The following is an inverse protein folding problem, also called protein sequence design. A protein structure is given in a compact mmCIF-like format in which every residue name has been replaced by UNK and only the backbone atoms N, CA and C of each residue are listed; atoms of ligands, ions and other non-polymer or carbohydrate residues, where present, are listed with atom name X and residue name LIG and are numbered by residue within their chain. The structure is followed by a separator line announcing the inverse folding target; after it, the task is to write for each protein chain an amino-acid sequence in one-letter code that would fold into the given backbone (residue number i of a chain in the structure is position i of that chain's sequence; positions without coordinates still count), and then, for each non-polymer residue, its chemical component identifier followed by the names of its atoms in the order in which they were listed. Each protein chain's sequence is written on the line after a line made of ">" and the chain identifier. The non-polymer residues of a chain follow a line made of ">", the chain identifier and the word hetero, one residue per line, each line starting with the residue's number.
data_IF_873829859515
#
_entry.id   IF_873829859515
#
_cell.length_a   1.000
_cell.length_b   1.000
_cell.length_c   1.000
_cell.angle_alpha   90.00
_cell.angle_beta   90.00
_cell.angle_gamma   90.00
#
_symmetry.space_group_name_H-M   'P 1'
#
loop_
_entity.id
_entity.type
_entity.pdbx_description
1 polymer ?
#
# COMPACT_ATOMS: atom_id res chain seq x y z
N UNK A 1 -1.57 -1.65 9.42
CA UNK A 1 -0.13 -0.69 8.22
C UNK A 1 -0.89 -0.90 7.16
N UNK A 2 -0.81 0.08 6.31
CA UNK A 2 -1.30 0.47 5.11
C UNK A 2 -0.66 -0.08 3.95
N UNK A 3 -1.00 -1.28 2.73
CA UNK A 3 0.51 -2.00 1.91
C UNK A 3 -0.69 -1.51 0.91
N UNK A 4 -0.07 -2.02 -0.42
CA UNK A 4 -0.85 -2.19 -1.62
C UNK A 4 -2.66 -2.20 -2.06
N UNK A 5 -3.09 -3.30 -1.21
CA UNK A 5 -4.52 -3.21 -1.39
C UNK A 5 -5.15 -1.97 -0.38
N UNK A 6 -4.79 -1.70 0.77
CA UNK A 6 -5.78 -0.17 1.40
C UNK A 6 -5.18 0.58 1.06
N UNK A 7 -3.93 0.99 -0.18
CA UNK A 7 -3.52 2.30 -0.76
C UNK A 7 -4.65 2.13 -2.00
N UNK A 8 -4.68 0.89 -2.78
CA UNK A 8 -5.47 1.04 -3.76
C UNK A 8 -7.19 1.03 -3.70
N UNK A 9 -7.51 0.41 -2.22
CA UNK A 9 -8.97 1.18 -1.80
C UNK A 9 -9.68 2.79 -1.62
N UNK A 10 -8.03 3.07 -0.84
CA UNK A 10 -8.43 5.05 -0.92
C UNK A 10 -8.49 5.57 -1.81
N UNK A 11 -7.40 5.16 -3.06
CA UNK A 11 -7.60 6.26 -4.41
C UNK A 11 -8.85 5.64 -4.87
N UNK A 12 -9.05 4.36 -4.85
CA UNK A 12 -10.91 3.95 -5.55
C UNK A 12 -11.95 4.91 -4.59
N UNK A 13 -11.95 4.96 -3.52
CA UNK A 13 -12.93 5.96 -2.70
C UNK A 13 -12.79 6.79 -3.04
N UNK A 14 -11.58 7.55 -3.10
CA UNK A 14 -11.39 9.30 -3.64
C UNK A 14 -11.62 9.45 -4.63
N UNK A 15 -12.35 8.25 -5.96
CA UNK A 15 -12.61 8.54 -7.06
C UNK A 15 -14.25 8.75 -7.23
N UNK A 16 -14.42 8.05 -6.12
CA UNK A 16 -15.93 7.64 -5.92
C UNK A 16 -17.00 8.76 -5.17
N UNK A 17 -15.88 9.25 -4.27
CA UNK A 17 -16.82 10.77 -3.35
C UNK A 17 -15.98 11.32 -3.66
N UNK A 18 -15.20 12.02 -4.79
CA UNK A 18 -14.34 13.25 -5.06
C UNK A 18 -13.96 13.13 -6.10
N UNK A 19 -14.76 12.51 -7.57
CA UNK A 19 -14.37 12.68 -8.90
C UNK A 19 -13.60 13.93 -9.39
N UNK A 20 -14.41 15.10 -9.25
CA UNK A 20 -14.49 16.76 -10.03
C UNK A 20 -14.00 17.39 -8.70
N UNK A 21 -13.22 16.96 -7.81
CA UNK A 21 -13.06 17.95 -6.61
C UNK A 21 -11.82 19.23 -7.10
N UNK A 22 -12.49 20.11 -6.47
CA UNK A 22 -11.66 21.40 -6.20
C UNK A 22 -11.16 21.67 -4.89
N UNK A 23 -9.70 21.50 -4.91
CA UNK A 23 -9.04 21.66 -3.77
C UNK A 23 -8.57 23.14 -3.84
N UNK A 24 -8.91 24.09 -2.81
CA UNK A 24 -8.34 25.69 -2.67
C UNK A 24 -7.44 25.21 -2.03
N UNK A 25 -7.04 24.94 -0.82
CA UNK A 25 -5.79 25.06 -0.10
C UNK A 25 -5.57 23.76 0.79
N UNK A 26 -4.67 23.33 1.28
CA UNK A 26 -3.93 22.40 1.91
C UNK A 26 -3.94 23.15 3.45
N UNK A 27 -4.52 22.89 4.71
CA UNK A 27 -3.78 22.87 5.82
C UNK A 27 -3.02 21.93 6.63
N UNK A 28 -1.65 22.40 6.92
CA UNK A 28 -1.44 20.81 7.74
C UNK A 28 -1.24 21.46 8.72
N UNK A 29 -2.01 20.44 9.74
CA UNK A 29 -1.96 20.71 11.04
C UNK A 29 -0.85 19.77 11.76
N UNK A 30 -0.09 19.05 11.51
CA UNK A 30 1.59 18.44 12.00
C UNK A 30 2.41 19.11 10.75
N UNK A 31 3.71 19.75 11.13
CA UNK A 31 5.04 20.02 9.96
C UNK A 31 5.49 19.07 9.81
N UNK A 32 5.57 17.68 10.82
CA UNK A 32 6.53 17.07 10.62
C UNK A 32 6.59 16.18 9.22
N UNK A 33 4.93 16.04 9.24
CA UNK A 33 4.88 14.81 8.22
C UNK A 33 4.64 15.80 6.56
N UNK A 34 4.90 17.13 6.37
CA UNK A 34 4.92 17.76 5.80
C UNK A 34 6.53 17.57 5.34
N UNK A 35 6.39 16.38 4.18
CA UNK A 35 7.89 16.47 3.04
C UNK A 35 7.95 17.58 2.12
N UNK A 36 9.77 17.65 1.95
CA UNK A 36 10.32 18.72 1.36
C UNK A 36 9.57 18.55 -0.14
N UNK A 37 8.73 19.77 -0.76
CA UNK A 37 9.10 21.30 -0.09
C UNK A 37 9.12 22.09 0.87
N UNK A 38 7.72 21.11 1.81
CA UNK A 38 6.92 21.81 2.94
C UNK A 38 5.52 22.18 3.42
N UNK A 39 5.28 22.40 4.04
CA UNK A 39 4.23 22.60 4.60
C UNK A 39 3.65 24.08 3.51
N UNK A 40 4.21 25.32 3.92
CA UNK A 40 4.22 26.06 2.69
C UNK A 40 3.90 26.17 1.31
N UNK A 41 4.64 25.07 0.65
CA UNK A 41 4.75 24.50 -0.58
C UNK A 41 3.37 23.60 -0.49
N UNK A 42 3.06 22.94 0.46
CA UNK A 42 2.14 22.22 0.40
C UNK A 42 0.64 23.43 -0.29
N UNK A 43 0.71 24.17 1.32
CA UNK A 43 -0.58 25.29 1.26
C UNK A 43 -1.17 26.00 -0.05
N UNK A 44 0.32 26.47 -0.70
CA UNK A 44 0.16 27.27 -1.93
C UNK A 44 -0.06 26.39 -3.11
N UNK A 45 0.82 25.25 -3.30
CA UNK A 45 0.27 24.62 -4.78
C UNK A 45 -0.45 23.87 -4.51
N UNK A 46 -1.10 22.88 -3.46
CA UNK A 46 -2.04 21.71 -3.62
C UNK A 46 -3.23 22.38 -3.82
N UNK A 47 -3.79 23.26 -4.63
CA UNK A 47 -4.47 23.82 -5.39
C UNK A 47 -4.98 23.71 -6.74
N UNK A 48 -6.26 23.49 -7.04
CA UNK A 48 -7.04 23.55 -8.44
C UNK A 48 -7.67 22.19 -8.58
N UNK A 49 -8.21 21.90 -9.66
CA UNK A 49 -9.50 20.73 -9.92
C UNK A 49 -8.67 19.42 -9.85
N UNK A 50 -8.99 18.73 -9.36
CA UNK A 50 -8.54 16.93 -9.31
C UNK A 50 -8.41 16.74 -10.77
N UNK A 51 -7.98 16.22 -11.25
CA UNK A 51 -7.88 15.43 -12.88
C UNK A 51 -7.07 14.20 -12.64
N UNK A 52 -7.48 13.76 -11.57
CA UNK A 52 -6.91 11.84 -11.39
C UNK A 52 -6.37 11.61 -10.01
N UNK A 53 -6.85 10.40 -9.39
CA UNK A 53 -6.31 9.46 -8.47
C UNK A 53 -5.55 8.66 -8.72
N UNK A 54 -4.71 8.40 -8.53
CA UNK A 54 -3.32 7.37 -8.45
C UNK A 54 -2.88 6.69 -7.51
N UNK A 55 -2.29 5.40 -7.80
CA UNK A 55 -1.25 4.64 -6.45
C UNK A 55 -0.51 3.86 -7.21
N UNK A 56 0.78 4.42 -6.78
CA UNK A 56 2.05 3.84 -6.79
C UNK A 56 2.52 3.32 -5.90
N UNK A 57 2.95 1.95 -5.62
CA UNK A 57 3.14 1.25 -4.57
C UNK A 57 2.49 1.55 -3.17
N UNK A 58 2.54 1.90 -2.10
CA UNK A 58 2.25 2.53 -1.04
C UNK A 58 1.88 4.22 -1.01
N UNK A 59 1.90 4.86 -1.77
CA UNK A 59 1.51 5.65 -1.85
C UNK A 59 -0.11 6.03 -2.80
N UNK A 60 -0.49 7.37 -2.26
CA UNK A 60 -1.85 7.89 -2.66
C UNK A 60 -0.97 8.86 -3.62
N UNK A 61 -1.46 9.36 -4.95
CA UNK A 61 -1.25 10.28 -5.58
C UNK A 61 -2.44 11.49 -6.19
N UNK A 62 -2.83 12.57 -6.21
CA UNK A 62 -3.79 13.41 -6.58
C UNK A 62 -3.18 14.36 -7.81
N UNK A 63 -3.76 13.96 -8.85
CA UNK A 63 -3.30 14.81 -9.83
C UNK A 63 -3.83 16.43 -9.98
N UNK A 64 -3.75 17.34 -10.03
CA UNK A 64 -4.20 18.51 -10.42
C UNK A 64 -4.33 19.31 -11.81
N UNK A 65 -5.50 20.09 -12.19
CA UNK A 65 -4.93 20.49 -13.32
C UNK A 65 -4.12 21.85 -13.36
N UNK A 66 -3.32 22.08 -12.28
CA UNK A 66 -2.44 23.34 -12.17
C UNK A 66 -0.87 22.50 -12.77
N UNK A 67 -0.93 21.25 -12.87
CA UNK A 67 0.22 20.89 -13.35
C UNK A 67 1.22 20.48 -12.13
N UNK A 68 0.61 20.01 -10.87
CA UNK A 68 0.82 19.44 -9.39
C UNK A 68 0.59 18.36 -9.19
N UNK A 69 1.30 17.71 -8.63
CA UNK A 69 0.05 16.52 -7.81
C UNK A 69 0.72 16.33 -6.46
N UNK A 70 0.20 16.11 -5.57
CA UNK A 70 0.34 15.44 -4.40
C UNK A 70 0.59 14.23 -4.27
N UNK A 71 1.78 13.91 -3.58
CA UNK A 71 2.03 12.70 -2.57
C UNK A 71 2.13 12.07 -1.93
N UNK A 72 1.16 11.53 -1.18
CA UNK A 72 0.94 11.13 0.15
C UNK A 72 1.76 9.68 0.30
N UNK A 73 2.53 9.60 1.39
CA UNK A 73 3.04 8.04 1.50
C UNK A 73 2.52 7.66 3.11
N UNK A 74 1.84 6.52 2.98
CA UNK A 74 1.13 5.81 3.89
C UNK A 74 1.83 6.12 5.41
N UNK A 75 3.27 5.43 5.19
CA UNK A 75 3.66 5.19 6.29
C UNK A 75 2.87 3.97 6.93
N UNK A 76 2.83 3.93 8.51
CA UNK A 76 2.57 2.55 9.17
C UNK A 76 1.13 2.35 9.76
N UNK A 77 0.65 4.02 9.55
CA UNK A 77 -1.12 4.26 10.32
C UNK A 77 -1.41 5.51 9.53
N UNK A 78 -1.03 5.71 7.98
CA UNK A 78 -2.11 6.74 7.15
C UNK A 78 -2.92 6.34 6.73
N UNK A 79 -4.20 7.02 6.68
CA UNK A 79 -4.85 6.72 5.77
C UNK A 79 -5.50 8.14 5.17
N UNK A 80 -5.86 7.90 3.51
CA UNK A 80 -6.16 9.37 2.82
C UNK A 80 -7.71 8.77 2.52
N UNK A 81 -8.68 9.83 2.81
CA UNK A 81 -10.19 9.49 2.49
C UNK A 81 -11.16 10.51 2.30
N UNK A 82 -12.27 10.73 1.92
CA UNK A 82 -13.07 11.90 1.65
C UNK A 82 -13.67 12.06 3.21
N UNK A 83 -14.34 13.44 3.75
CA UNK A 83 -15.16 13.68 4.51
C UNK A 83 -16.06 14.81 3.80
N UNK A 84 -17.72 14.86 3.97
CA UNK A 84 -18.45 15.71 4.08
C UNK A 84 -17.53 17.13 4.33
N UNK A 85 -17.60 17.06 5.60
CA UNK A 85 -17.36 18.55 6.43
C UNK A 85 -15.82 18.32 6.92
N UNK A 86 -15.11 19.61 7.10
CA UNK A 86 -13.77 19.99 7.25
C UNK A 86 -14.10 20.74 8.73
N UNK A 87 -15.01 20.89 9.27
CA UNK A 87 -15.54 21.69 10.72
C UNK A 87 -14.91 21.07 11.51
N UNK A 88 -15.37 19.86 12.07
CA UNK A 88 -14.88 19.22 12.81
C UNK A 88 -13.81 17.51 12.23
N UNK A 89 -12.53 18.43 12.23
CA UNK A 89 -11.38 17.20 11.44
C UNK A 89 -11.17 16.16 12.53
N UNK A 90 -11.28 14.46 11.71
CA UNK A 90 -10.44 13.37 12.71
C UNK A 90 -9.73 13.71 13.83
N UNK A 91 -9.13 13.06 14.83
CA UNK A 91 -8.41 13.34 15.91
C UNK A 91 -7.15 13.10 15.74
N UNK A 92 -6.29 12.49 14.50
CA UNK A 92 -4.97 11.84 14.03
C UNK A 92 -5.40 12.85 13.13
N UNK A 93 -5.73 13.78 12.22
CA UNK A 93 -5.52 14.74 10.79
C UNK A 93 -4.12 15.14 11.08
N UNK A 94 -3.46 14.83 10.07
CA UNK A 94 -2.19 15.66 9.82
C UNK A 94 -2.09 16.66 8.54
N UNK A 95 -3.30 16.19 7.48
CA UNK A 95 -3.28 17.04 6.39
C UNK A 95 -5.02 17.28 5.76
N UNK A 96 -5.51 18.31 5.99
CA UNK A 96 -6.65 18.40 5.14
C UNK A 96 -6.57 19.45 3.98
N UNK A 97 -7.02 18.73 2.81
CA UNK A 97 -7.12 19.57 1.47
C UNK A 97 -8.76 20.05 1.41
N UNK A 98 -8.60 20.72 2.08
CA UNK A 98 -10.24 21.94 1.72
C UNK A 98 -10.63 21.86 0.44
N UNK A 99 -11.83 20.94 0.29
CA UNK A 99 -12.18 21.43 -0.80
C UNK A 99 -13.75 22.66 -1.21
N UNK A 100 -13.84 22.77 -2.34
CA UNK A 100 -14.80 23.94 -3.06
C UNK A 100 -16.30 23.22 -2.48
N UNK A 101 -17.19 24.25 -1.91
CA UNK A 101 -18.53 23.19 -0.84
C UNK A 101 -17.97 22.86 0.62
N UNK A 102 -16.77 22.78 0.71
CA UNK A 102 -17.01 22.83 2.66
C UNK A 102 -16.57 21.38 2.43
N UNK A 103 -16.87 20.04 1.97
CA UNK A 103 -15.85 19.21 2.19
C UNK A 103 -14.64 19.25 2.31
N UNK A 104 -13.65 18.16 2.45
CA UNK A 104 -11.80 17.53 2.69
C UNK A 104 -11.81 16.55 1.96
N UNK A 105 -10.53 16.02 1.55
CA UNK A 105 -9.72 15.11 1.42
C UNK A 105 -8.80 15.07 3.09
N UNK A 106 -9.04 13.86 3.85
CA UNK A 106 -8.48 14.13 4.70
C UNK A 106 -7.01 13.14 4.75
N UNK A 107 -6.04 13.85 4.76
CA UNK A 107 -4.73 12.63 5.56
C UNK A 107 -4.32 12.65 7.34
N UNK A 108 -4.85 11.19 7.44
CA UNK A 108 -5.02 11.34 9.29
C UNK A 108 -4.15 10.08 9.57
N UNK A 109 -3.17 10.54 10.02
CA UNK A 109 -1.58 9.58 10.48
C UNK A 109 -1.49 9.34 11.81
N UNK A 110 -2.22 8.46 12.84
CA UNK A 110 -2.02 8.39 14.51
C UNK A 110 -0.45 8.45 14.77
N UNK A 111 0.77 7.84 13.97
CA UNK A 111 1.84 7.66 14.10
C UNK A 111 2.84 8.44 13.63
N UNK A 112 2.61 9.38 12.68
CA UNK A 112 3.04 10.31 11.93
C UNK A 112 4.32 9.84 10.84
N UNK A 113 4.38 8.59 10.53
CA UNK A 113 5.76 8.02 10.08
C UNK A 113 5.18 8.25 8.31
N UNK A 114 3.68 8.53 8.06
CA UNK A 114 3.83 9.19 6.74
C UNK A 114 4.12 10.20 6.26
N UNK A 115 3.97 10.87 4.93
CA UNK A 115 4.14 12.47 4.83
C UNK A 115 3.26 12.61 3.29
N UNK A 116 3.35 13.24 3.06
CA UNK A 116 2.50 14.47 2.10
C UNK A 116 3.76 15.57 1.58
N UNK A 117 3.67 15.64 0.33
CA UNK A 117 4.53 16.18 -0.58
C UNK A 117 3.67 17.03 -1.75
N UNK A 118 4.27 18.21 -2.18
CA UNK A 118 3.51 18.85 -3.47
C UNK A 118 5.07 18.55 -4.97
N UNK A 119 4.67 18.17 -5.72
CA UNK A 119 5.92 18.48 -6.81
C UNK A 119 5.11 18.43 -8.22
N UNK A 120 6.21 18.93 -9.14
CA UNK A 120 5.31 19.07 -10.85
C UNK A 120 5.16 17.73 -11.17
N UNK A 121 3.91 17.59 -11.43
CA UNK A 121 3.69 16.02 -12.07
C UNK A 121 4.57 15.46 -13.09
N UNK A 122 5.30 16.24 -14.16
CA UNK A 122 6.55 15.80 -14.65
C UNK A 122 7.40 14.94 -14.17
N UNK A 123 7.91 15.55 -12.79
CA UNK A 123 9.14 15.30 -12.17
C UNK A 123 8.24 13.52 -11.16
N UNK A 124 7.15 13.30 -11.21
CA UNK A 124 6.93 12.20 -10.31
C UNK A 124 7.30 11.09 -10.98
N UNK A 125 7.69 10.89 -12.60
CA UNK A 125 8.49 9.16 -12.80
C UNK A 125 9.70 9.41 -12.32
N UNK A 126 10.51 10.39 -11.91
CA UNK A 126 11.66 10.30 -11.34
C UNK A 126 11.68 9.91 -10.29
N UNK A 127 10.93 10.78 -9.56
CA UNK A 127 10.50 10.78 -7.87
C UNK A 127 10.55 9.23 -7.44
N UNK A 128 9.46 8.72 -8.52
CA UNK A 128 8.92 7.15 -7.92
C UNK A 128 9.64 6.36 -8.59
N UNK A 129 10.95 6.47 -9.40
CA UNK A 129 11.22 5.44 -9.86
C UNK A 129 11.83 4.29 -9.39
N UNK A 130 12.32 4.07 -8.08
CA UNK A 130 13.32 3.08 -7.45
C UNK A 130 12.18 2.35 -6.40
N UNK A 131 11.08 2.69 -7.38
CA UNK A 131 9.91 1.51 -6.80
C UNK A 131 9.86 0.73 -7.94
N UNK A 132 9.89 -0.65 -7.79
CA UNK A 132 10.22 -1.55 -8.65
C UNK A 132 9.09 -1.54 -9.55
N UNK A 133 8.26 -2.96 -10.28
CA UNK A 133 7.22 -2.65 -11.19
C UNK A 133 5.67 -2.90 -9.80
N UNK A 134 4.90 -2.99 -10.58
CA UNK A 134 3.40 -2.98 -9.91
C UNK A 134 3.09 -4.23 -9.63
N UNK A 135 2.44 -4.73 -9.12
CA UNK A 135 2.52 -6.64 -9.20
C UNK A 135 1.24 -6.62 -9.83
N UNK A 136 0.46 -5.80 -9.62
CA UNK A 136 -1.02 -5.87 -10.01
C UNK A 136 -1.40 -5.06 -11.66
N UNK A 137 -0.06 -4.42 -11.95
CA UNK A 137 -0.29 -4.02 -13.72
C UNK A 137 0.21 -5.54 -14.93
N UNK A 138 -0.84 -5.56 -15.94
CA UNK A 138 -0.90 -6.35 -16.75
C UNK A 138 0.76 -6.63 -18.02
N UNK A 139 1.60 -5.54 -17.89
CA UNK A 139 3.06 -5.77 -17.83
C UNK A 139 3.94 -6.53 -16.79
N UNK A 140 3.66 -6.47 -15.49
CA UNK A 140 4.24 -7.28 -14.76
C UNK A 140 3.83 -9.28 -15.10
N UNK A 141 5.15 -9.55 -15.40
CA UNK A 141 5.56 -11.15 -15.78
C UNK A 141 6.45 -11.59 -14.46
N UNK A 142 5.77 -13.15 -14.39
CA UNK A 142 6.69 -13.75 -13.42
C UNK A 142 8.56 -13.85 -13.58
N UNK A 143 8.87 -13.65 -15.07
CA UNK A 143 10.35 -13.33 -15.02
C UNK A 143 10.90 -11.83 -14.71
N UNK A 144 9.90 -11.18 -14.05
CA UNK A 144 10.62 -10.02 -14.14
C UNK A 144 10.66 -10.46 -12.17
N UNK A 145 10.01 -11.37 -11.34
CA UNK A 145 10.57 -11.53 -10.38
C UNK A 145 11.86 -11.90 -10.38
N UNK A 146 12.20 -13.06 -11.14
CA UNK A 146 13.22 -14.02 -11.20
C UNK A 146 14.76 -12.99 -11.94
N UNK A 147 14.42 -12.12 -12.57
CA UNK A 147 15.85 -11.49 -13.28
C UNK A 147 16.03 -9.97 -12.00
N UNK A 148 15.10 -10.34 -11.30
CA UNK A 148 15.03 -8.94 -9.83
C UNK A 148 16.12 -9.68 -8.87
N UNK A 149 15.68 -10.88 -9.22
CA UNK A 149 16.29 -11.86 -7.56
C UNK A 149 17.83 -12.57 -8.56
N UNK A 150 18.43 -12.72 -9.94
CA UNK A 150 19.23 -12.82 -9.93
C UNK A 150 20.82 -12.41 -9.55
N UNK A 151 21.51 -13.22 -9.23
CA UNK A 151 22.63 -12.98 -8.36
C UNK A 151 22.14 -12.45 -6.59
N UNK A 152 21.24 -12.57 -6.27
CA UNK A 152 20.55 -12.72 -4.55
C UNK A 152 20.47 -14.38 -4.42
N UNK A 153 21.29 -14.34 -2.51
CA UNK A 153 21.09 -15.39 -2.24
C UNK A 153 20.25 -14.92 -0.59
N UNK A 154 19.37 -14.25 -1.10
CA UNK A 154 18.59 -13.84 0.35
C UNK A 154 17.37 -14.52 0.53
N UNK A 155 16.98 -14.78 1.67
CA UNK A 155 15.36 -15.21 1.91
C UNK A 155 14.21 -14.42 1.00
N UNK A 156 13.34 -15.39 0.49
CA UNK A 156 12.79 -14.68 -0.41
C UNK A 156 11.34 -13.88 0.11
N UNK A 157 10.98 -14.01 1.26
CA UNK A 157 10.61 -13.13 2.27
C UNK A 157 11.23 -11.63 1.93
N UNK A 158 12.03 -11.20 3.11
CA UNK A 158 12.51 -9.91 2.46
C UNK A 158 13.01 -9.68 1.33
N UNK A 159 13.04 -10.31 0.10
CA UNK A 159 13.21 -10.15 -1.23
C UNK A 159 11.53 -9.30 -1.97
N UNK A 160 10.78 -9.80 -1.36
CA UNK A 160 9.34 -9.48 -1.47
C UNK A 160 9.25 -8.12 -1.02
N UNK A 161 9.73 -7.67 0.57
CA UNK A 161 9.30 -6.23 0.95
C UNK A 161 10.25 -5.27 0.33
N UNK A 162 11.18 -5.67 -0.34
CA UNK A 162 12.32 -4.32 -1.13
C UNK A 162 11.09 -4.22 -2.28
N UNK A 163 10.50 -2.55 -1.69
CA UNK A 163 10.22 -1.90 -2.94
C UNK A 163 10.50 -1.75 -4.27
N UNK A 164 12.31 -1.90 -4.40
CA UNK A 164 12.78 -1.73 -5.23
C UNK A 164 12.43 -2.76 -6.55
N UNK A 165 12.44 -4.16 -5.76
CA UNK A 165 11.81 -5.48 -6.35
C UNK A 165 10.33 -5.95 -6.65
N UNK A 166 9.88 -5.46 -5.93
CA UNK A 166 8.31 -5.49 -5.94
C UNK A 166 7.65 -4.23 -5.36
N UNK A 167 6.60 -3.55 -6.06
CA UNK A 167 6.20 -2.29 -5.39
C UNK A 167 4.82 -2.90 -4.28
N UNK A 168 4.64 -2.03 -3.64
CA UNK A 168 3.30 -2.25 -2.48
C UNK A 168 3.64 -3.83 -1.78
N UNK A 169 4.22 -4.46 -1.55
CA UNK A 169 4.38 -5.49 -1.08
C UNK A 169 4.64 -5.67 0.46
N UNK A 170 3.90 -5.41 1.15
CA UNK A 170 4.24 -5.36 3.03
C UNK A 170 4.74 -6.75 3.68
N UNK A 171 4.38 -6.86 5.32
CA UNK A 171 4.44 -7.94 5.53
C UNK A 171 3.55 -9.01 6.14
N UNK A 172 2.14 -8.00 5.47
CA UNK A 172 1.08 -9.01 5.58
C UNK A 172 0.96 -9.98 4.12
N UNK A 173 1.15 -9.09 3.13
CA UNK A 173 0.73 -9.78 1.72
C UNK A 173 1.77 -10.48 1.34
N UNK A 174 3.39 -10.47 1.96
CA UNK A 174 4.16 -10.80 1.68
C UNK A 174 4.20 -12.60 1.81
N UNK A 175 3.54 -12.90 3.41
CA UNK A 175 3.03 -13.54 4.03
C UNK A 175 2.64 -14.67 3.46
N UNK A 176 1.41 -13.86 2.95
CA UNK A 176 -0.14 -14.64 2.06
C UNK A 176 0.37 -14.71 0.84
N UNK A 177 1.29 -14.19 0.00
CA UNK A 177 1.30 -14.66 -1.23
C UNK A 177 2.37 -15.91 -1.53
N UNK A 178 3.28 -15.98 -0.07
CA UNK A 178 4.10 -17.16 -0.48
C UNK A 178 3.23 -18.23 0.43
N UNK A 179 2.24 -18.38 0.84
CA UNK A 179 1.60 -19.38 1.49
C UNK A 179 0.37 -19.55 0.12
N UNK A 180 0.28 -18.82 -0.48
CA UNK A 180 -0.74 -18.68 -1.48
C UNK A 180 0.15 -19.83 -3.18
N UNK A 181 1.64 -19.55 -2.81
CA UNK A 181 2.56 -19.88 -3.47
C UNK A 181 3.02 -21.55 -3.03
N UNK A 182 2.32 -21.84 -2.58
CA UNK A 182 3.52 -23.30 -1.07
C UNK A 182 4.61 -22.83 -1.15
N UNK A 183 5.73 -21.43 -0.58
CA UNK A 183 7.13 -21.48 -0.36
C UNK A 183 6.92 -20.93 0.75
N UNK A 184 8.24 -21.16 1.50
CA UNK A 184 8.95 -21.28 2.52
C UNK A 184 9.40 -20.10 2.71
N UNK A 185 9.21 -18.86 3.54
CA UNK A 185 9.60 -18.01 3.42
C UNK A 185 11.14 -17.09 3.52
N UNK A 186 12.15 -18.63 4.38
CA UNK A 186 13.17 -18.62 4.82
C UNK A 186 14.02 -18.74 3.04
N UNK A 187 13.76 -19.73 2.16
CA UNK A 187 13.37 -19.94 0.90
C UNK A 187 14.86 -19.08 0.28
N UNK A 188 15.86 -19.72 0.33
CA UNK A 188 16.89 -18.81 -0.96
C UNK A 188 15.99 -18.05 -1.76
N UNK A 189 15.98 -16.94 -2.46
CA UNK A 189 15.93 -16.55 -3.82
C UNK A 189 16.37 -17.56 -5.03
N UNK A 190 17.95 -17.88 -4.71
CA UNK A 190 18.63 -18.26 -5.84
C UNK A 190 18.11 -20.01 -6.13
N UNK A 191 17.46 -20.27 -4.95
CA UNK A 191 16.93 -21.98 -5.24
C UNK A 191 15.79 -22.13 -5.41
N UNK A 192 14.95 -21.24 -5.60
CA UNK A 192 13.68 -21.13 -6.67
C UNK A 192 13.65 -21.73 -7.95
N UNK A 193 13.02 -22.51 -8.31
CA UNK A 193 12.60 -23.43 -10.00
C UNK A 193 11.81 -22.22 -10.12
N UNK A 194 11.82 -22.49 -11.72
CA UNK A 194 11.16 -21.59 -12.76
C UNK A 194 9.72 -21.66 -11.97
N UNK A 195 8.95 -23.02 -11.73
CA UNK A 195 7.78 -23.23 -11.50
C UNK A 195 7.12 -22.36 -10.49
N UNK A 196 8.26 -22.23 -9.39
CA UNK A 196 7.75 -21.80 -8.32
C UNK A 196 7.90 -20.24 -8.37
N UNK A 197 8.94 -19.59 -9.48
CA UNK A 197 8.36 -18.39 -9.59
C UNK A 197 7.62 -18.18 -10.41
N UNK A 198 6.64 -18.90 -10.96
CA UNK A 198 5.18 -18.67 -12.28
C UNK A 198 4.30 -18.47 -11.03
N UNK A 199 4.53 -19.69 -9.51
CA UNK A 199 3.51 -20.05 -9.09
C UNK A 199 3.81 -18.66 -7.70
N UNK A 200 4.69 -18.51 -7.42
CA UNK A 200 4.36 -17.13 -6.58
C UNK A 200 4.32 -15.45 -7.02
N UNK A 201 4.05 -15.35 -8.41
CA UNK A 201 3.87 -14.51 -9.25
C UNK A 201 1.98 -14.71 -9.72
N UNK A 202 1.80 -15.74 -9.88
CA UNK A 202 0.40 -16.31 -9.16
C UNK A 202 -0.31 -15.64 -8.24
N UNK A 203 0.42 -16.32 -6.98
CA UNK A 203 0.53 -16.11 -5.82
C UNK A 203 -0.28 -14.99 -5.19
N UNK A 204 1.14 -13.67 -5.64
CA UNK A 204 0.84 -12.38 -5.47
C UNK A 204 -0.17 -11.93 -6.00
N UNK A 205 -0.86 -12.23 -7.29
CA UNK A 205 -1.68 -11.07 -8.10
C UNK A 205 -3.25 -11.65 -7.47
N UNK A 206 -2.70 -12.87 -7.05
CA UNK A 206 -4.22 -13.35 -6.99
C UNK A 206 -4.83 -13.16 -5.02
N UNK A 207 -3.37 -12.94 -4.00
CA UNK A 207 -3.90 -12.33 -3.04
C UNK A 207 -4.15 -11.08 -3.03
N UNK A 208 -3.42 -10.26 -3.48
CA UNK A 208 -3.81 -9.40 -3.69
C UNK A 208 -4.94 -8.39 -4.24
N UNK A 209 -5.62 -9.02 -4.95
CA UNK A 209 -6.95 -8.81 -5.89
C UNK A 209 -8.00 -8.83 -4.97
N UNK A 210 -7.43 -10.79 -4.43
CA UNK A 210 -8.73 -10.77 -3.19
C UNK A 210 -8.74 -9.85 -1.86
N UNK A 211 -7.51 -9.54 -2.15
CA UNK A 211 -7.35 -8.65 -0.50
C UNK A 211 -8.39 -7.40 -0.66
N UNK A 212 -8.15 -6.65 -2.16
CA UNK A 212 -9.19 -5.24 -2.14
C UNK A 212 -10.00 -5.72 -2.38
N UNK A 213 -10.88 -6.70 -3.48
CA UNK A 213 -12.13 -7.04 -2.98
C UNK A 213 -12.95 -7.49 -1.46
N UNK A 214 -11.87 -8.02 -0.88
CA UNK A 214 -12.59 -8.09 0.65
C UNK A 214 -12.98 -7.05 1.24
N UNK A 215 -11.62 -5.62 1.14
CA UNK A 215 -11.87 -4.57 1.97
C UNK A 215 -13.12 -3.95 1.52
N UNK A 216 -13.52 -4.13 0.19
CA UNK A 216 -14.78 -3.14 -0.51
C UNK A 216 -16.06 -4.26 0.21
N UNK A 217 -16.12 -5.63 0.63
CA UNK A 217 -16.99 -6.34 1.23
C UNK A 217 -17.42 -5.80 2.41
N UNK A 218 -16.13 -5.52 3.46
CA UNK A 218 -16.60 -4.96 4.56
C UNK A 218 -16.72 -3.79 4.92
N UNK A 219 -16.19 -2.64 4.20
CA UNK A 219 -16.39 -1.50 4.39
C UNK A 219 -16.96 -0.31 3.73
N UNK A 220 -18.46 0.58 4.31
CA UNK A 220 -19.69 0.94 3.46
C UNK A 220 -19.26 2.35 3.12
N UNK A 221 -18.22 2.95 4.45
CA UNK A 221 -18.06 3.92 4.56
C UNK A 221 -17.10 4.55 4.09
N UNK A 222 -16.56 5.99 3.51
CA UNK A 222 -14.56 6.17 3.08
C UNK A 222 -13.83 6.15 4.28
N UNK A 223 -14.79 6.55 5.09
CA UNK A 223 -13.31 6.75 6.32
C UNK A 223 -13.11 5.36 7.42
N UNK A 224 -13.92 4.14 6.90
CA UNK A 224 -13.46 2.86 6.74
C UNK A 224 -12.69 2.57 6.82
N UNK A 225 -11.87 1.64 7.72
CA UNK A 225 -10.87 1.20 7.20
C UNK A 225 -10.37 -0.58 7.99
N UNK A 226 -10.71 -1.63 6.93
CA UNK A 226 -10.83 -3.22 8.13
C UNK A 226 -9.17 -3.28 8.80
N UNK A 227 -9.28 -3.74 10.13
CA UNK A 227 -8.15 -4.20 10.50
C UNK A 227 -7.82 -5.11 9.91
N UNK A 228 -6.51 -5.58 9.70
CA UNK A 228 -5.83 -6.65 9.30
C UNK A 228 -6.89 -7.96 9.72
N UNK A 229 -6.85 -8.13 10.78
CA UNK A 229 -7.94 -9.48 11.06
C UNK A 229 -9.26 -9.75 10.57
N UNK A 230 -9.76 -8.49 10.09
CA UNK A 230 -11.41 -8.26 9.44
C UNK A 230 -10.94 -8.89 7.55
N UNK A 231 -9.61 -8.87 6.69
CA UNK A 231 -9.13 -9.17 6.02
C UNK A 231 -9.03 -11.07 5.13
N UNK A 232 -9.48 -11.41 6.12
CA UNK A 232 -9.09 -13.09 6.33
C UNK A 232 -8.09 -13.33 5.89
N UNK A 233 -7.25 -13.36 6.58
CA UNK A 233 -5.19 -13.76 6.33
C UNK A 233 -5.55 -14.92 6.76
N UNK A 234 -4.77 -16.17 5.64
CA UNK A 234 -4.22 -17.46 5.75
C UNK A 234 -3.53 -18.08 7.28
N UNK A 235 -2.74 -16.98 6.81
CA UNK A 235 -1.45 -17.06 8.07
C UNK A 235 -0.82 -15.98 8.63
N UNK A 236 -1.23 -14.93 8.32
CA UNK A 236 -0.85 -13.66 8.84
C UNK A 236 -1.60 -13.79 10.05
N UNK A 237 -0.90 -13.66 10.95
CA UNK A 237 -1.52 -13.22 12.74
C UNK A 237 -1.93 -14.66 13.11
N UNK A 238 -2.18 -15.80 12.63
CA UNK A 238 -2.64 -16.87 12.50
C UNK A 238 -1.56 -17.84 13.71
N UNK A 239 -0.11 -17.55 14.46
CA UNK A 239 0.09 -18.62 15.08
C UNK A 239 -0.40 -19.20 15.52
N UNK A 240 0.01 -20.51 15.69
CA UNK A 240 -0.76 -21.79 16.40
C UNK A 240 -2.60 -21.87 15.96
N UNK A 241 -2.88 -21.51 14.90
CA UNK A 241 -3.95 -21.88 14.87
C UNK A 241 -4.45 -22.92 13.38
N UNK A 242 -4.95 -23.52 13.41
CA UNK A 242 -5.25 -24.30 12.04
C UNK A 242 -4.87 -23.73 10.78
N UNK A 243 -4.44 -24.59 10.08
CA UNK A 243 -3.67 -24.25 9.02
C UNK A 243 -4.96 -24.16 7.93
N UNK A 244 -5.45 -22.76 7.06
CA UNK A 244 -6.84 -23.53 5.99
C UNK A 244 -6.82 -24.64 5.33
N UNK A 245 -5.45 -24.74 4.95
CA UNK A 245 -5.32 -26.11 3.89
C UNK A 245 -4.82 -27.64 4.73
N UNK A 246 -4.66 -27.53 5.37
CA UNK A 246 -4.02 -29.02 6.07
C UNK A 246 -4.50 -28.08 7.94
N UNK A 247 -4.17 -29.89 8.83
CA UNK A 247 -4.50 -29.50 10.00
C UNK A 247 -2.96 -29.10 10.93
N UNK A 248 -2.34 -28.86 10.23
CA UNK A 248 -1.03 -28.74 11.29
C UNK A 248 -0.94 -27.55 11.40
N UNK A 249 -0.29 -26.56 12.49
CA UNK A 249 -0.58 -25.26 13.03
C UNK A 249 -0.02 -24.16 12.12
N UNK A 250 0.01 -22.98 12.42
CA UNK A 250 0.66 -21.86 11.59
C UNK A 250 1.87 -21.77 12.43
N UNK A 251 2.91 -21.66 11.53
CA UNK A 251 4.24 -20.92 12.92
C UNK A 251 4.64 -19.83 12.68
N UNK A 252 5.51 -19.51 13.62
CA UNK A 252 6.02 -17.77 13.55
C UNK A 252 7.35 -17.51 13.77
N UNK A 253 7.99 -16.47 13.55
CA UNK A 253 9.24 -16.92 13.76
C UNK A 253 9.74 -14.92 13.09
N UNK A 254 10.61 -14.67 14.22
CA UNK A 254 11.06 -13.38 13.48
C UNK A 254 12.13 -13.75 12.43
N UNK A 255 12.24 -12.95 11.55
CA UNK A 255 12.97 -12.83 10.10
C UNK A 255 13.25 -11.07 9.60
N UNK A 256 14.60 -10.98 9.80
CA UNK A 256 14.63 -9.68 9.53
C UNK A 256 14.21 -8.30 10.62
N UNK A 257 13.93 -8.88 11.63
CA UNK A 257 13.27 -7.90 12.77
C UNK A 257 11.98 -7.90 12.64
N UNK A 258 10.90 -8.55 11.95
CA UNK A 258 9.53 -8.79 11.34
C UNK A 258 9.22 -10.14 11.60
N UNK A 259 7.70 -10.19 12.27
CA UNK A 259 7.27 -11.30 12.52
C UNK A 259 7.00 -11.82 11.12
N UNK A 260 6.97 -12.85 10.65
CA UNK A 260 6.78 -14.17 9.82
C UNK A 260 6.09 -14.70 10.17
N UNK A 261 4.92 -15.77 9.96
CA UNK A 261 3.98 -16.44 9.44
C UNK A 261 3.93 -17.60 8.37
N UNK A 262 3.60 -18.68 8.94
CA UNK A 262 3.78 -19.90 7.53
C UNK A 262 3.21 -21.18 7.98
N UNK A 263 2.81 -22.28 6.49
CA UNK A 263 2.57 -23.38 7.61
C UNK A 263 3.63 -24.25 6.81
N UNK A 264 4.08 -25.32 8.22
CA UNK A 264 5.41 -25.72 8.08
C UNK A 264 5.11 -27.02 6.96
N UNK A 265 4.29 -27.23 6.74
CA UNK A 265 3.15 -28.84 6.30
C UNK A 265 3.20 -28.25 4.49
N UNK A 266 2.68 -26.61 3.91
CA UNK A 266 1.50 -26.60 2.42
C UNK A 266 3.05 -25.70 2.21
N UNK A 267 4.22 -25.01 3.09
CA UNK A 267 4.79 -24.37 1.94
C UNK A 267 6.63 -25.05 2.59
N UNK A 268 7.35 -25.56 1.18
CA UNK A 268 8.39 -25.63 1.04
C UNK A 268 9.54 -24.94 0.96
#
# INVERSE_FOLDING_TARGET
>A
MPELPEAEYMVRRLREYAPDAVIRTARVLRESVAAPPGASALARRARGRVTGYERRAKNVLIHLDTGWSIRIQLGMSGHVYWVRSAKQPPRFTRVLFLLQGGAAIVFEDARTFGSAAVHRTQDLAEILADYGPEPLDAAFRWTDLRDAARNLRQPVKPFLLDQRRVAGLGNIWAAESLFAAGIHPERGTGTLTEQEWRALHRGIRSTLRRAIANTFKVTKAPEEFPEADLLQANVYGRAGLPCPGCPHPVARAIQAARSTYWCPQCQK
#
